data_IF_150291182726
#
_entry.id   IF_150291182726
#
_cell.length_a   1.000
_cell.length_b   1.000
_cell.length_c   1.000
_cell.angle_alpha   90.00
_cell.angle_beta   90.00
_cell.angle_gamma   90.00
#
_symmetry.space_group_name_H-M   'P 1'
#
loop_
_entity.id
_entity.type
_entity.pdbx_description
1 polymer ?
#
# COMPACT_ATOMS: atom_id res chain seq x y z
N UNK A 1 6.03 32.25 98.41
CA UNK A 1 7.40 32.45 99.18
C UNK A 1 8.55 32.33 98.29
N UNK A 2 9.44 33.33 98.27
CA UNK A 2 11.05 33.26 97.27
C UNK A 2 10.69 32.94 96.24
N UNK A 3 10.86 34.18 95.44
CA UNK A 3 12.18 34.83 94.81
C UNK A 3 13.33 33.74 94.12
N UNK A 4 13.88 33.90 92.81
CA UNK A 4 14.48 34.96 92.30
C UNK A 4 14.95 34.82 90.96
N UNK A 5 15.00 35.61 89.90
CA UNK A 5 15.90 36.22 88.96
C UNK A 5 16.60 34.86 87.56
N UNK A 6 16.54 35.14 86.55
CA UNK A 6 17.35 35.26 85.23
C UNK A 6 18.82 35.32 85.72
N UNK A 7 19.51 34.14 84.69
CA UNK A 7 20.52 35.03 84.08
C UNK A 7 20.61 34.38 82.31
N UNK A 8 20.45 34.79 81.51
CA UNK A 8 21.89 34.77 80.09
C UNK A 8 22.71 33.62 80.35
N UNK A 9 23.38 33.25 79.13
CA UNK A 9 24.24 32.71 78.89
C UNK A 9 24.58 31.87 77.46
N UNK A 10 24.80 32.80 76.58
CA UNK A 10 25.41 32.15 75.03
C UNK A 10 26.35 31.57 74.16
N UNK A 11 26.17 30.72 73.02
CA UNK A 11 27.33 30.31 73.01
C UNK A 11 27.45 28.32 73.18
N UNK A 12 27.70 27.53 72.27
CA UNK A 12 28.04 27.43 71.42
C UNK A 12 27.29 25.97 70.15
N UNK A 13 27.39 26.17 68.86
CA UNK A 13 26.84 25.69 68.13
C UNK A 13 28.05 24.81 67.65
N UNK A 14 27.70 23.47 67.01
CA UNK A 14 28.55 22.84 66.24
C UNK A 14 27.36 21.21 65.83
N UNK A 15 27.09 21.59 64.68
CA UNK A 15 26.56 20.54 63.51
C UNK A 15 27.63 19.11 63.99
N UNK A 16 26.85 17.89 64.02
CA UNK A 16 26.67 17.03 62.97
C UNK A 16 25.13 16.05 62.95
N UNK A 17 25.07 15.88 61.87
CA UNK A 17 23.56 15.01 61.17
C UNK A 17 24.34 13.79 61.32
N UNK A 18 23.17 13.01 61.25
CA UNK A 18 22.59 11.44 60.76
C UNK A 18 21.45 11.13 61.96
N UNK A 19 20.14 10.80 61.26
CA UNK A 19 19.69 10.51 59.75
C UNK A 19 18.27 9.63 60.35
N UNK A 20 17.45 9.35 59.42
CA UNK A 20 15.92 8.97 59.53
C UNK A 20 15.35 7.99 60.61
N UNK A 21 14.07 8.80 61.03
CA UNK A 21 13.02 7.69 60.78
C UNK A 21 11.35 8.56 60.72
N UNK A 22 10.05 8.01 60.32
CA UNK A 22 9.59 9.15 59.34
C UNK A 22 8.08 8.81 60.13
N UNK A 23 7.15 9.86 59.33
CA UNK A 23 6.29 9.60 59.45
C UNK A 23 5.31 10.40 58.18
N UNK A 24 4.12 10.41 57.66
CA UNK A 24 3.69 10.05 56.26
C UNK A 24 3.27 11.60 55.79
N UNK A 25 3.30 11.96 54.12
CA UNK A 25 2.59 13.68 53.85
C UNK A 25 1.62 12.53 53.13
N UNK A 26 0.37 13.55 52.68
CA UNK A 26 -1.21 13.11 52.01
C UNK A 26 -0.25 13.22 51.04
N UNK A 27 -0.22 12.28 50.04
CA UNK A 27 -0.16 11.85 48.39
C UNK A 27 -1.58 12.42 47.74
N UNK A 28 -1.01 14.34 47.37
CA UNK A 28 -2.48 14.33 46.72
C UNK A 28 -2.17 13.44 45.23
N UNK A 29 -3.25 13.07 45.12
CA UNK A 29 -3.65 12.79 43.47
C UNK A 29 -3.79 13.13 42.37
N UNK A 30 -2.62 13.59 41.68
CA UNK A 30 -2.92 14.57 40.72
C UNK A 30 -3.84 13.23 40.10
N UNK A 31 -5.15 13.43 39.49
CA UNK A 31 -5.55 13.06 38.65
C UNK A 31 -4.99 13.63 37.18
N UNK A 32 -4.19 12.54 36.68
CA UNK A 32 -4.16 12.38 34.94
C UNK A 32 -5.27 12.26 34.63
N UNK A 33 -6.01 13.34 33.94
CA UNK A 33 -6.48 13.63 33.06
C UNK A 33 -5.33 13.30 31.90
N UNK A 34 -5.53 12.15 31.28
CA UNK A 34 -5.30 11.43 29.83
C UNK A 34 -6.35 12.34 28.88
N UNK A 35 -6.24 13.38 28.53
CA UNK A 35 -7.05 13.84 27.28
C UNK A 35 -6.32 12.76 25.92
N UNK A 36 -6.80 11.65 26.11
CA UNK A 36 -7.09 11.17 24.83
C UNK A 36 -7.39 11.71 23.94
N UNK A 37 -6.66 12.80 23.24
CA UNK A 37 -7.57 13.82 21.93
C UNK A 37 -7.43 12.57 20.81
N UNK A 38 -8.98 12.26 20.08
CA UNK A 38 -8.95 11.47 18.92
C UNK A 38 -8.18 11.67 18.33
N UNK A 39 -7.21 10.81 17.18
CA UNK A 39 -5.95 11.25 16.61
C UNK A 39 -6.49 10.80 15.20
N UNK A 40 -6.16 10.55 13.93
CA UNK A 40 -6.66 10.45 12.37
C UNK A 40 -6.14 9.36 12.50
N UNK A 41 -5.17 8.87 13.25
CA UNK A 41 -4.76 7.19 12.79
C UNK A 41 -5.76 6.38 13.65
N UNK A 42 -6.31 6.74 14.78
CA UNK A 42 -7.59 5.86 15.18
C UNK A 42 -8.83 5.98 14.25
N UNK A 43 -9.23 6.55 13.18
CA UNK A 43 -10.44 6.58 12.31
C UNK A 43 -9.83 6.12 10.77
N UNK A 44 -8.30 6.12 10.43
CA UNK A 44 -8.04 5.93 9.13
C UNK A 44 -6.97 5.18 9.36
N UNK A 45 -6.59 3.82 10.39
CA UNK A 45 -5.64 3.31 10.31
C UNK A 45 -4.89 2.63 9.26
N UNK A 46 -3.68 2.77 8.49
CA UNK A 46 -3.29 1.86 7.44
C UNK A 46 -2.63 0.17 7.99
N UNK A 47 -3.78 -0.59 7.38
CA UNK A 47 -3.75 -1.63 7.83
C UNK A 47 -3.11 -2.67 6.63
N UNK A 48 -1.99 -3.50 7.12
CA UNK A 48 -1.61 -4.11 6.44
C UNK A 48 -2.55 -5.15 5.80
N UNK A 49 -2.19 -6.29 4.91
CA UNK A 49 -2.77 -7.71 4.38
C UNK A 49 -4.37 -7.42 4.99
N UNK A 50 -4.89 -6.81 5.03
CA UNK A 50 -6.56 -6.28 5.01
C UNK A 50 -7.27 -6.00 4.02
N UNK A 51 -7.82 -6.73 3.12
CA UNK A 51 -8.82 -6.47 2.09
C UNK A 51 -9.85 -5.49 2.86
N UNK A 52 -10.60 -4.92 2.39
CA UNK A 52 -11.72 -4.04 3.20
C UNK A 52 -12.91 -4.36 1.30
N UNK A 53 -13.97 -5.52 1.20
CA UNK A 53 -14.78 -5.37 0.36
C UNK A 53 -16.56 -4.76 0.84
N UNK A 54 -16.52 -3.52 -0.49
CA UNK A 54 -17.43 -2.83 -0.52
C UNK A 54 -18.68 -2.80 -1.52
N UNK A 55 -19.69 -3.12 -0.67
CA UNK A 55 -21.73 -3.75 -1.25
C UNK A 55 -21.02 -1.89 -2.04
N UNK A 56 -21.78 -1.79 -3.70
CA UNK A 56 -22.23 -0.39 -4.15
C UNK A 56 -23.79 -0.74 -4.50
N UNK A 57 -24.43 0.45 -4.04
CA UNK A 57 -26.25 1.04 -4.56
C UNK A 57 -25.89 1.66 -5.46
N UNK A 58 -26.86 1.78 -5.95
CA UNK A 58 -27.18 2.77 -7.30
C UNK A 58 -26.23 3.29 -8.24
N UNK A 59 -25.16 2.36 -8.44
CA UNK A 59 -24.14 3.35 -9.65
C UNK A 59 -23.64 1.34 -9.53
N UNK A 60 -23.10 0.72 -10.94
CA UNK A 60 -22.66 -0.44 -10.89
C UNK A 60 -20.98 -0.27 -10.78
N UNK A 61 -20.25 0.47 -10.90
CA UNK A 61 -18.96 1.24 -10.60
C UNK A 61 -18.53 1.70 -9.24
N UNK A 62 -19.66 1.36 -7.85
CA UNK A 62 -19.57 2.05 -6.78
C UNK A 62 -19.58 0.76 -6.46
N UNK A 63 -19.13 -0.68 -6.06
CA UNK A 63 -18.94 -1.40 -5.54
C UNK A 63 -17.27 -1.48 -5.88
N UNK A 64 -16.79 -2.04 -4.41
CA UNK A 64 -14.94 -1.82 -4.86
C UNK A 64 -14.36 -2.31 -3.72
N UNK A 65 -13.27 -3.22 -3.73
CA UNK A 65 -11.93 -3.23 -2.79
C UNK A 65 -10.85 -2.48 -2.50
N UNK A 66 -10.57 -2.36 -1.55
CA UNK A 66 -9.57 -1.86 -1.15
C UNK A 66 -8.15 -2.38 -0.40
N UNK A 67 -7.16 -1.99 -0.55
CA UNK A 67 -5.77 -3.10 -0.51
C UNK A 67 -4.94 -1.85 0.12
N UNK A 68 -4.11 -2.05 1.37
CA UNK A 68 -2.72 -1.18 0.99
C UNK A 68 -1.39 -1.93 0.49
N UNK A 69 -0.96 -1.92 -0.45
CA UNK A 69 -0.28 -2.07 -1.12
C UNK A 69 1.20 -2.21 -0.69
N UNK A 70 1.78 -0.46 -0.11
CA UNK A 70 2.73 -0.08 0.62
C UNK A 70 2.30 0.68 1.42
N UNK A 71 3.03 0.39 2.87
CA UNK A 71 3.26 1.40 3.91
C UNK A 71 4.41 1.59 4.23
N UNK A 72 5.00 2.99 4.57
CA UNK A 72 6.10 3.22 5.27
C UNK A 72 5.73 4.30 5.53
N UNK A 73 5.66 3.93 7.66
CA UNK A 73 5.82 5.36 8.43
C UNK A 73 4.44 6.05 7.71
N UNK A 74 4.67 7.21 8.10
CA UNK A 74 3.29 8.24 7.67
C UNK A 74 2.63 8.38 6.37
N UNK A 75 3.00 7.61 5.23
CA UNK A 75 2.67 7.35 4.28
C UNK A 75 2.19 5.91 3.80
N UNK A 76 1.17 5.34 2.79
CA UNK A 76 0.67 4.42 2.62
C UNK A 76 -0.05 4.49 1.41
N UNK A 77 -0.03 3.85 0.18
CA UNK A 77 -0.52 3.39 -0.96
C UNK A 77 -1.84 2.63 -1.00
N UNK A 78 -3.28 3.07 -1.24
CA UNK A 78 -3.93 2.33 -1.36
C UNK A 78 -4.34 2.01 -2.78
N UNK A 79 -4.63 0.86 -3.60
CA UNK A 79 -5.21 0.28 -4.03
C UNK A 79 -6.57 0.50 -4.07
N UNK A 80 -7.36 0.81 -5.18
CA UNK A 80 -8.81 0.49 -5.29
C UNK A 80 -9.10 0.10 -6.54
N UNK A 81 -10.08 -0.84 -6.38
CA UNK A 81 -10.32 -1.93 -7.10
C UNK A 81 -12.04 -1.40 -7.34
N UNK A 82 -12.22 -1.45 -8.58
CA UNK A 82 -13.71 -1.56 -9.11
C UNK A 82 -13.63 -1.98 -10.47
N UNK A 83 -15.39 -2.55 -10.57
CA UNK A 83 -15.43 -3.00 -12.01
C UNK A 83 -15.20 -2.39 -12.95
N UNK A 84 -15.24 -1.02 -13.19
CA UNK A 84 -14.83 -0.14 -13.91
C UNK A 84 -13.15 0.07 -14.55
N UNK A 85 -12.47 0.02 -13.45
CA UNK A 85 -10.90 0.97 -12.92
C UNK A 85 -10.23 0.12 -11.59
N UNK A 86 -9.04 0.26 -11.76
CA UNK A 86 -8.12 0.19 -10.61
C UNK A 86 -7.37 1.61 -10.47
N UNK A 87 -7.61 1.86 -9.59
CA UNK A 87 -6.78 3.26 -8.85
C UNK A 87 -5.57 3.06 -8.03
N UNK A 88 -4.79 3.76 -7.65
CA UNK A 88 -3.96 4.04 -6.79
C UNK A 88 -3.90 5.16 -5.92
N UNK A 89 -4.51 5.44 -4.66
CA UNK A 89 -4.06 6.81 -3.80
C UNK A 89 -2.38 6.67 -2.94
N UNK A 90 -1.78 7.56 -3.01
CA UNK A 90 -0.82 8.12 -1.68
C UNK A 90 -1.27 9.10 -0.65
N UNK A 91 -1.30 8.31 0.36
CA UNK A 91 -1.93 8.66 1.61
C UNK A 91 -0.85 9.20 2.45
N UNK A 92 -1.03 10.43 3.03
CA UNK A 92 0.13 11.07 4.03
C UNK A 92 -0.21 11.66 4.73
N UNK A 93 -0.54 11.24 6.41
CA UNK A 93 -0.29 12.00 7.76
C UNK A 93 0.92 12.48 7.39
N UNK A 94 0.23 14.07 7.76
CA UNK A 94 1.08 15.45 8.21
C UNK A 94 -0.11 16.93 8.73
N UNK A 95 0.89 17.57 9.87
CA UNK A 95 0.04 18.34 9.94
C UNK A 95 -1.28 18.17 10.98
N UNK A 96 -1.58 17.23 11.43
CA UNK A 96 -2.37 17.02 12.10
C UNK A 96 -3.75 16.55 10.98
N UNK A 97 -3.55 15.91 9.64
CA UNK A 97 -4.47 16.12 8.40
C UNK A 97 -4.01 14.58 7.61
N UNK A 98 -4.88 14.14 7.59
CA UNK A 98 -4.49 12.94 6.22
C UNK A 98 -4.74 13.62 4.72
N UNK A 99 -3.91 13.46 4.26
CA UNK A 99 -3.98 13.99 2.91
C UNK A 99 -3.89 13.10 1.67
N UNK A 100 -4.44 12.84 0.44
CA UNK A 100 -3.97 12.12 -0.74
C UNK A 100 -3.13 12.66 -1.27
N UNK A 101 -1.99 12.73 -1.41
CA UNK A 101 -0.72 13.53 -2.09
C UNK A 101 -0.25 13.20 -3.41
N UNK A 102 -1.19 12.04 -3.89
CA UNK A 102 -0.87 11.22 -5.24
C UNK A 102 -2.25 10.61 -5.73
N UNK A 103 -2.29 10.53 -6.90
CA UNK A 103 -3.87 9.85 -7.81
C UNK A 103 -3.39 9.27 -8.85
N UNK A 104 -3.44 7.91 -9.26
CA UNK A 104 -3.29 7.72 -10.72
C UNK A 104 -4.41 6.69 -10.75
N UNK A 105 -5.30 6.81 -12.04
CA UNK A 105 -6.34 5.74 -12.51
C UNK A 105 -6.16 4.82 -13.49
N UNK A 106 -6.51 3.95 -13.79
CA UNK A 106 -5.78 3.13 -14.45
C UNK A 106 -4.70 2.06 -14.32
N UNK A 107 -4.39 1.64 -13.00
CA UNK A 107 -3.15 1.54 -12.56
C UNK A 107 -3.30 -0.05 -12.57
N UNK A 108 -2.92 -0.64 -13.83
CA UNK A 108 -3.54 -2.60 -13.25
C UNK A 108 -2.44 -2.86 -12.99
N UNK A 109 -0.98 -2.75 -12.33
CA UNK A 109 0.30 -3.15 -12.12
C UNK A 109 0.23 -3.50 -10.78
N UNK A 110 0.99 -3.44 -10.21
CA UNK A 110 2.11 -3.62 -8.60
C UNK A 110 3.50 -2.72 -9.57
N UNK A 111 3.29 -1.33 -8.65
CA UNK A 111 4.83 -0.41 -8.20
C UNK A 111 4.71 0.54 -7.03
N UNK A 112 5.86 0.39 -6.25
CA UNK A 112 5.71 1.08 -5.25
C UNK A 112 5.84 2.61 -5.82
N UNK A 113 4.63 3.80 -5.63
CA UNK A 113 4.47 4.77 -5.60
C UNK A 113 4.64 6.44 -4.74
N UNK A 114 4.69 5.76 -3.02
CA UNK A 114 5.10 6.46 -2.50
C UNK A 114 5.96 8.03 -2.16
N UNK A 115 6.66 8.01 -2.99
CA UNK A 115 7.85 8.33 -3.25
C UNK A 115 7.43 9.53 -4.73
N UNK A 116 6.58 9.61 -5.03
CA UNK A 116 6.57 10.24 -6.40
C UNK A 116 5.93 11.55 -5.71
N UNK A 117 6.32 12.61 -6.93
CA UNK A 117 6.09 13.93 -6.12
C UNK A 117 4.83 13.79 -7.14
N UNK A 118 3.39 13.96 -6.78
CA UNK A 118 2.61 14.85 -7.31
C UNK A 118 2.23 16.31 -6.44
N UNK A 119 1.27 16.73 -7.60
CA UNK A 119 0.62 18.22 -7.56
C UNK A 119 -0.61 17.99 -6.92
N UNK A 120 -1.64 16.74 -6.85
CA UNK A 120 -2.29 16.42 -5.69
C UNK A 120 -2.14 16.74 -4.25
N UNK A 121 -3.23 17.44 -3.91
CA UNK A 121 -2.80 17.55 -2.09
C UNK A 121 -4.63 17.81 -1.76
N UNK A 122 -5.26 16.76 -1.30
CA UNK A 122 -7.07 16.95 -0.95
C UNK A 122 -6.32 16.33 0.45
N UNK A 123 -7.86 16.88 1.46
CA UNK A 123 -7.70 16.95 2.43
C UNK A 123 -9.02 15.92 3.00
N UNK A 124 -8.37 14.59 3.10
CA UNK A 124 -9.36 13.66 3.78
C UNK A 124 -9.76 13.59 5.17
N UNK A 125 -8.91 14.46 6.05
CA UNK A 125 -9.38 13.96 7.54
C UNK A 125 -8.66 15.17 8.15
N UNK A 126 -9.06 15.90 8.98
CA UNK A 126 -8.40 16.92 9.17
C UNK A 126 -8.90 17.04 11.26
N UNK A 127 -7.85 17.28 11.68
CA UNK A 127 -7.72 17.64 13.30
C UNK A 127 -8.13 18.86 13.24
N UNK A 128 -8.72 19.32 14.71
CA UNK A 128 -9.38 18.58 15.79
C UNK A 128 -10.44 18.07 15.53
N UNK A 129 -10.45 16.43 15.45
CA UNK A 129 -11.79 15.44 14.94
C UNK A 129 -12.92 15.97 15.93
N UNK A 130 -13.59 17.28 15.75
CA UNK A 130 -14.54 17.79 16.69
C UNK A 130 -15.50 18.35 15.50
N UNK A 131 -16.87 18.15 15.71
CA UNK A 131 -18.00 18.58 15.50
C UNK A 131 -17.80 20.03 15.03
N UNK A 132 -17.93 20.26 13.46
CA UNK A 132 -18.04 21.64 12.91
C UNK A 132 -16.87 21.94 12.44
N UNK A 133 -15.51 21.30 12.53
CA UNK A 133 -14.09 21.28 12.26
C UNK A 133 -14.31 21.14 10.36
N UNK A 134 -13.48 22.23 9.79
CA UNK A 134 -14.05 22.15 8.27
C UNK A 134 -12.92 22.54 7.46
N UNK A 135 -12.70 22.17 6.39
CA UNK A 135 -11.46 22.72 5.45
C UNK A 135 -12.41 22.71 3.65
N UNK A 136 -11.07 23.38 3.15
CA UNK A 136 -11.48 23.23 1.52
C UNK A 136 -11.06 22.34 1.05
N UNK A 137 -11.93 21.42 -0.11
CA UNK A 137 -11.02 20.45 -0.82
C UNK A 137 -10.29 20.60 -1.56
N UNK A 138 -9.51 20.01 -3.00
CA UNK A 138 -8.54 20.48 -3.59
C UNK A 138 -9.71 21.51 -4.67
N UNK A 139 -10.75 20.69 -5.15
CA UNK A 139 -11.41 21.22 -5.83
C UNK A 139 -12.32 22.47 -5.32
N UNK A 140 -12.57 23.09 -4.30
CA UNK A 140 -12.84 24.01 -3.41
C UNK A 140 -14.05 24.29 -3.27
N UNK A 141 -14.60 22.81 -2.37
CA UNK A 141 -15.65 22.71 -1.54
C UNK A 141 -15.72 22.26 -0.33
N UNK A 142 -16.45 22.90 0.50
CA UNK A 142 -16.11 23.09 2.01
C UNK A 142 -16.70 21.23 2.08
N UNK A 143 -15.95 20.62 2.93
CA UNK A 143 -15.98 19.69 3.82
C UNK A 143 -15.64 19.66 5.05
N UNK A 144 -16.66 18.89 6.16
CA UNK A 144 -16.86 19.22 7.55
C UNK A 144 -16.78 18.05 8.06
N UNK A 145 -16.50 18.12 9.55
CA UNK A 145 -17.41 17.18 10.56
C UNK A 145 -18.74 17.13 10.81
N UNK A 146 -19.75 16.62 10.64
CA UNK A 146 -20.96 16.93 10.88
C UNK A 146 -21.45 16.08 11.68
N UNK A 147 -20.47 14.81 12.32
CA UNK A 147 -21.10 14.08 13.21
C UNK A 147 -20.68 13.13 14.08
N UNK A 148 -20.30 12.98 15.52
CA UNK A 148 -19.14 11.79 16.11
C UNK A 148 -19.86 10.78 16.08
N UNK A 149 -20.83 10.36 16.68
CA UNK A 149 -21.03 9.40 17.02
C UNK A 149 -22.75 8.82 16.40
N UNK A 150 -22.28 9.13 14.74
CA UNK A 150 -23.53 8.63 14.04
C UNK A 150 -24.12 7.33 13.51
N UNK A 151 -25.02 7.15 13.95
CA UNK A 151 -24.93 5.22 13.95
C UNK A 151 -25.23 5.45 11.87
N UNK A 152 -24.57 4.36 11.55
CA UNK A 152 -24.68 3.88 9.93
C UNK A 152 -24.75 2.40 9.88
N UNK A 153 -26.25 2.11 9.40
CA UNK A 153 -26.17 0.14 9.21
C UNK A 153 -25.02 0.24 7.86
N UNK A 154 -24.30 -1.07 7.89
CA UNK A 154 -23.61 -1.71 6.38
C UNK A 154 -24.03 -3.14 6.47
N UNK A 155 -23.79 -4.01 5.40
CA UNK A 155 -23.61 -5.20 5.46
C UNK A 155 -22.76 -5.98 6.30
N UNK A 156 -21.92 -5.40 6.87
CA UNK A 156 -21.17 -5.83 7.91
C UNK A 156 -21.72 -5.76 9.02
N UNK A 157 -22.04 -4.53 9.28
CA UNK A 157 -22.76 -4.45 10.90
C UNK A 157 -23.00 -2.74 11.03
N UNK A 158 -23.88 -2.70 12.34
CA UNK A 158 -24.19 -1.19 12.13
C UNK A 158 -23.20 -0.73 13.37
N UNK A 159 -22.47 0.59 13.30
CA UNK A 159 -21.92 1.15 13.53
C UNK A 159 -22.00 2.81 14.01
N UNK A 160 -20.93 3.26 15.09
CA UNK A 160 -21.15 4.58 15.53
C UNK A 160 -19.60 5.33 14.54
N UNK A 161 -19.89 6.10 13.92
CA UNK A 161 -19.16 6.59 13.04
C UNK A 161 -19.06 8.15 12.86
N UNK A 162 -18.07 8.69 12.82
CA UNK A 162 -17.40 10.27 12.61
C UNK A 162 -17.80 10.44 11.25
N UNK A 163 -18.61 11.38 11.17
CA UNK A 163 -19.61 11.63 9.86
C UNK A 163 -18.92 12.86 9.17
N UNK A 164 -18.40 12.77 7.70
CA UNK A 164 -17.63 14.21 6.95
C UNK A 164 -18.57 14.25 6.07
N UNK A 165 -18.71 15.18 6.06
CA UNK A 165 -20.01 15.44 4.54
C UNK A 165 -18.85 16.69 4.09
N UNK A 166 -19.00 16.64 2.34
CA UNK A 166 -18.63 17.39 1.75
C UNK A 166 -19.99 17.73 0.64
N UNK A 167 -20.22 19.19 0.96
CA UNK A 167 -20.72 20.11 -0.01
C UNK A 167 -20.59 20.70 -0.87
N UNK A 168 -21.93 20.32 -2.16
CA UNK A 168 -20.80 20.59 -4.00
C UNK A 168 -22.44 21.30 -4.58
N UNK A 169 -22.62 22.06 -3.83
CA UNK A 169 -23.96 22.79 -4.25
C UNK A 169 -25.01 22.04 -4.38
N UNK A 170 -26.19 23.16 -4.77
CA UNK A 170 -27.72 23.09 -5.06
C UNK A 170 -28.13 21.46 -4.89
N UNK A 171 -28.54 21.48 -3.13
CA UNK A 171 -28.66 19.77 -2.80
C UNK A 171 -27.61 18.21 -2.85
N UNK A 172 -26.57 18.90 -3.36
CA UNK A 172 -25.69 17.77 -3.90
C UNK A 172 -24.69 17.71 -2.58
N UNK A 173 -24.21 16.08 -2.23
CA UNK A 173 -23.25 15.87 -0.81
C UNK A 173 -23.11 14.60 -1.17
N UNK A 174 -21.64 14.65 -0.65
CA UNK A 174 -21.11 13.19 -0.39
C UNK A 174 -20.85 13.49 1.43
N UNK A 175 -21.31 11.94 1.97
CA UNK A 175 -21.14 11.78 3.48
C UNK A 175 -20.27 10.80 3.39
N UNK A 176 -19.11 10.74 4.70
CA UNK A 176 -18.23 9.61 4.71
C UNK A 176 -18.15 9.19 5.81
N UNK A 177 -18.41 8.13 6.15
CA UNK A 177 -18.42 7.79 8.11
C UNK A 177 -16.89 6.86 8.16
N UNK A 178 -16.29 7.25 8.75
CA UNK A 178 -15.34 6.50 9.40
C UNK A 178 -15.32 5.98 11.09
N UNK A 179 -14.86 4.56 11.25
CA UNK A 179 -14.81 3.80 12.55
C UNK A 179 -13.48 3.42 13.16
N UNK A 180 -13.81 4.21 14.49
CA UNK A 180 -12.30 3.67 15.20
C UNK A 180 -11.98 2.68 14.66
N UNK A 181 -10.36 2.09 14.61
CA UNK A 181 -10.20 0.88 14.61
C UNK A 181 -10.32 0.39 13.01
N UNK A 182 -11.19 0.97 12.64
CA UNK A 182 -11.59 -0.02 10.74
C UNK A 182 -11.69 0.50 9.93
N UNK A 183 -11.55 2.31 9.99
CA UNK A 183 -11.21 3.53 8.83
C UNK A 183 -12.45 3.67 8.31
N UNK A 184 -12.69 3.47 6.79
CA UNK A 184 -13.81 4.05 6.19
C UNK A 184 -14.70 3.17 6.04
N UNK A 185 -16.43 2.81 6.78
CA UNK A 185 -17.05 1.96 6.62
C UNK A 185 -18.26 2.23 5.26
N UNK A 186 -18.31 3.51 5.22
CA UNK A 186 -19.62 3.83 4.18
C UNK A 186 -18.95 5.75 3.30
N UNK A 187 -19.73 5.36 2.74
CA UNK A 187 -19.68 6.29 1.90
C UNK A 187 -21.17 6.36 1.44
N UNK A 188 -22.00 7.78 1.13
CA UNK A 188 -23.21 8.06 0.64
C UNK A 188 -23.21 9.06 0.06
N UNK A 189 -23.66 9.22 -1.33
CA UNK A 189 -23.71 10.54 -2.22
C UNK A 189 -25.30 10.57 -2.33
N UNK A 190 -25.47 11.82 -2.84
CA UNK A 190 -26.78 12.35 -2.77
C UNK A 190 -26.95 13.38 -3.58
N UNK A 191 -27.61 13.65 -4.81
CA UNK A 191 -27.93 14.21 -6.32
C UNK A 191 -29.21 14.47 -6.35
N UNK A 192 -29.55 15.38 -5.74
CA UNK A 192 -31.15 15.45 -5.88
C UNK A 192 -32.06 14.34 -5.08
N UNK A 193 -33.16 13.13 -6.21
CA UNK A 193 -33.47 12.51 -5.77
C UNK A 193 -32.05 11.04 -5.84
N UNK A 194 -30.96 11.02 -6.99
CA UNK A 194 -29.71 10.00 -7.25
C UNK A 194 -29.31 9.55 -5.92
N UNK A 195 -28.84 8.64 -5.35
CA UNK A 195 -28.51 7.87 -4.61
C UNK A 195 -27.73 6.87 -4.60
N UNK A 196 -26.05 7.26 -4.09
CA UNK A 196 -24.68 6.22 -4.67
C UNK A 196 -24.83 6.07 -3.09
N UNK A 197 -24.17 4.23 -2.78
CA UNK A 197 -24.11 4.31 -1.67
C UNK A 197 -22.75 3.15 -1.56
N UNK A 198 -21.80 3.26 -0.75
CA UNK A 198 -20.62 2.31 -0.93
C UNK A 198 -20.94 1.71 0.33
N UNK A 199 -21.19 0.56 0.86
CA UNK A 199 -21.11 0.32 2.67
C UNK A 199 -20.44 -0.98 2.59
N UNK A 200 -19.58 -0.89 3.56
CA UNK A 200 -18.26 -2.06 3.77
C UNK A 200 -19.20 -3.44 3.81
N UNK A 201 -18.85 -4.33 3.20
CA UNK A 201 -19.62 -5.93 3.43
C UNK A 201 -18.45 -6.37 4.31
N UNK A 202 -17.09 -6.78 4.28
CA UNK A 202 -16.45 -7.54 4.67
C UNK A 202 -15.09 -7.17 5.14
N UNK A 203 -14.39 -7.12 5.66
CA UNK A 203 -12.69 -7.10 6.27
C UNK A 203 -11.78 -8.11 6.56
N UNK A 204 -11.21 -8.52 5.64
CA UNK A 204 -10.42 -9.91 6.36
C UNK A 204 -8.67 -9.62 6.17
N UNK A 205 -8.10 -10.40 7.21
CA UNK A 205 -6.91 -10.20 6.76
C UNK A 205 -5.80 -10.98 6.07
N UNK A 206 -5.53 -10.74 5.32
CA UNK A 206 -5.38 -11.76 3.81
C UNK A 206 -4.69 -11.02 3.04
N UNK A 207 -3.69 -11.76 1.99
CA UNK A 207 -2.87 -11.09 0.80
C UNK A 207 -3.96 -10.50 -0.03
N UNK A 208 -3.89 -9.61 -1.43
CA UNK A 208 -4.60 -9.57 -2.07
C UNK A 208 -4.38 -10.58 -3.47
N UNK A 209 -5.64 -11.47 -4.18
CA UNK A 209 -4.54 -12.49 -4.93
C UNK A 209 -4.60 -11.20 -6.28
N UNK A 210 -3.93 -11.55 -7.43
CA UNK A 210 -4.64 -10.93 -8.42
C UNK A 210 -4.30 -12.02 -9.35
N UNK A 211 -4.42 -12.13 -10.83
CA UNK A 211 -4.23 -12.82 -11.70
C UNK A 211 -3.12 -12.56 -12.60
N UNK A 212 -2.55 -13.15 -13.03
CA UNK A 212 -1.15 -12.67 -13.53
C UNK A 212 -0.43 -13.90 -15.07
N UNK A 213 -0.27 -13.23 -16.41
CA UNK A 213 -0.10 -14.02 -17.27
C UNK A 213 1.21 -14.44 -17.26
N UNK A 214 1.95 -15.07 -17.65
CA UNK A 214 3.45 -15.95 -17.48
C UNK A 214 3.34 -16.84 -18.08
N UNK A 215 4.95 -16.89 -18.63
CA UNK A 215 5.29 -17.41 -19.59
C UNK A 215 6.28 -18.39 -19.91
N UNK A 216 6.92 -19.32 -20.25
CA UNK A 216 7.66 -20.86 -19.78
C UNK A 216 8.00 -21.49 -21.14
N UNK A 217 9.28 -21.71 -21.06
CA UNK A 217 9.91 -22.63 -22.23
C UNK A 217 9.34 -23.82 -22.35
N UNK A 218 8.77 -24.63 -22.83
CA UNK A 218 8.68 -26.11 -22.80
C UNK A 218 9.37 -26.40 -24.49
N UNK A 219 9.99 -27.94 -23.40
CA UNK A 219 10.37 -28.67 -25.11
C UNK A 219 9.14 -30.02 -25.15
N UNK A 220 7.87 -30.06 -24.89
CA UNK A 220 7.09 -31.21 -25.13
C UNK A 220 7.09 -31.07 -26.66
N UNK A 221 7.00 -32.43 -27.29
CA UNK A 221 7.04 -32.38 -28.56
C UNK A 221 8.05 -32.76 -29.60
N UNK A 222 9.29 -31.95 -29.25
CA UNK A 222 10.51 -31.89 -29.80
C UNK A 222 10.86 -30.53 -30.47
N UNK A 223 9.88 -29.81 -30.81
CA UNK A 223 10.06 -28.15 -30.57
C UNK A 223 10.12 -27.73 -29.40
N UNK A 224 10.98 -26.46 -29.33
CA UNK A 224 11.09 -25.57 -28.24
C UNK A 224 10.33 -24.22 -28.66
N UNK A 225 9.22 -24.25 -27.32
CA UNK A 225 7.99 -22.96 -27.81
C UNK A 225 7.88 -22.40 -26.36
N UNK A 226 7.52 -21.42 -26.24
CA UNK A 226 7.40 -20.74 -24.99
C UNK A 226 5.09 -21.00 -24.97
N UNK A 227 5.25 -21.04 -23.71
CA UNK A 227 3.95 -21.08 -23.23
C UNK A 227 3.34 -20.42 -22.07
N UNK A 228 1.97 -20.27 -22.59
CA UNK A 228 0.87 -19.09 -21.65
C UNK A 228 0.34 -20.24 -20.35
N UNK A 229 1.01 -19.68 -19.22
CA UNK A 229 0.18 -19.90 -17.95
C UNK A 229 -0.62 -18.57 -17.08
N UNK A 230 -2.15 -18.90 -17.47
CA UNK A 230 -2.54 -17.48 -16.44
C UNK A 230 -2.38 -18.40 -15.06
N UNK A 231 -2.08 -17.54 -14.07
CA UNK A 231 -2.05 -18.07 -12.06
C UNK A 231 -2.14 -16.79 -11.38
N UNK A 232 -3.36 -17.32 -10.61
CA UNK A 232 -3.03 -16.70 -9.18
C UNK A 232 -1.90 -16.18 -8.81
N UNK A 233 -1.76 -14.84 -7.98
CA UNK A 233 -0.40 -14.84 -7.15
C UNK A 233 -1.20 -13.83 -6.23
N UNK A 234 -0.79 -14.54 -4.81
CA UNK A 234 -0.66 -13.53 -3.68
C UNK A 234 0.32 -12.25 -3.42
N UNK A 235 -0.14 -11.31 -3.25
CA UNK A 235 0.55 -10.05 -3.00
C UNK A 235 0.32 -9.14 -1.25
N UNK A 236 1.30 -9.43 -0.72
CA UNK A 236 1.25 -9.08 1.15
C UNK A 236 1.47 -7.92 0.94
N UNK A 237 1.27 -6.65 1.64
CA UNK A 237 1.61 -5.15 2.14
C UNK A 237 2.85 -5.14 2.07
N UNK A 238 3.69 -4.09 1.21
CA UNK A 238 5.16 -3.97 1.27
C UNK A 238 6.02 -5.42 0.88
N UNK A 239 5.74 -6.29 0.13
CA UNK A 239 6.26 -7.46 -0.83
C UNK A 239 7.17 -6.35 -1.91
N UNK A 240 8.14 -7.17 -1.70
CA UNK A 240 9.02 -6.56 -3.15
C UNK A 240 8.51 -7.38 -4.35
N UNK A 241 8.66 -6.68 -5.61
CA UNK A 241 8.11 -6.90 -7.26
C UNK A 241 9.00 -7.44 -7.43
N UNK A 242 10.43 -7.03 -7.23
CA UNK A 242 11.64 -8.23 -7.33
C UNK A 242 11.84 -9.42 -7.35
N UNK A 243 11.43 -9.64 -5.79
CA UNK A 243 11.49 -11.03 -5.17
C UNK A 243 10.17 -12.06 -5.68
N UNK A 244 8.85 -11.50 -5.74
CA UNK A 244 7.95 -11.99 -6.80
C UNK A 244 8.15 -12.55 -7.90
N UNK A 245 8.48 -11.54 -8.64
CA UNK A 245 8.91 -11.93 -9.81
C UNK A 245 9.74 -13.18 -10.37
N UNK A 246 10.97 -12.90 -9.32
CA UNK A 246 12.31 -14.01 -9.21
C UNK A 246 11.62 -15.25 -8.72
N UNK A 247 10.44 -15.45 -7.99
CA UNK A 247 10.07 -16.50 -7.28
C UNK A 247 9.19 -17.00 -8.45
N UNK A 248 8.60 -16.17 -9.41
CA UNK A 248 7.17 -16.83 -10.45
C UNK A 248 8.58 -17.46 -11.48
N UNK A 249 9.52 -16.30 -11.59
CA UNK A 249 10.34 -17.27 -12.76
C UNK A 249 11.33 -18.13 -12.21
N UNK A 250 11.78 -18.68 -11.01
CA UNK A 250 12.63 -19.49 -11.13
C UNK A 250 11.58 -21.19 -10.85
N UNK A 251 10.04 -20.71 -10.52
CA UNK A 251 8.99 -21.64 -9.99
C UNK A 251 8.08 -22.05 -11.29
N UNK A 252 7.77 -22.50 -11.96
CA UNK A 252 7.11 -23.07 -13.03
C UNK A 252 5.94 -23.77 -12.30
N UNK A 253 4.99 -23.67 -12.78
CA UNK A 253 3.17 -24.17 -12.01
C UNK A 253 3.63 -25.88 -12.70
N UNK A 254 3.97 -26.29 -13.67
CA UNK A 254 4.19 -27.77 -13.91
C UNK A 254 5.48 -28.02 -14.38
N UNK A 255 5.48 -29.58 -14.12
CA UNK A 255 7.21 -30.06 -14.45
C UNK A 255 7.20 -30.35 -16.19
N UNK A 256 6.27 -30.03 -16.64
CA UNK A 256 6.16 -29.98 -18.54
C UNK A 256 6.84 -28.55 -18.94
N UNK A 257 6.94 -27.83 -17.75
CA UNK A 257 7.42 -26.41 -18.01
C UNK A 257 8.70 -26.27 -17.54
N UNK A 258 9.96 -25.83 -18.31
CA UNK A 258 10.99 -25.64 -17.83
C UNK A 258 10.87 -24.72 -16.59
N UNK A 259 12.15 -24.28 -16.27
CA UNK A 259 12.23 -23.07 -15.57
C UNK A 259 13.21 -22.36 -16.02
N UNK A 260 13.34 -20.81 -16.16
CA UNK A 260 13.32 -19.53 -16.76
C UNK A 260 14.50 -18.84 -16.20
N UNK A 261 14.70 -18.58 -15.07
CA UNK A 261 16.02 -18.83 -14.07
C UNK A 261 16.27 -19.39 -13.28
N UNK A 262 17.54 -19.88 -13.00
CA UNK A 262 18.16 -20.20 -12.16
C UNK A 262 17.54 -19.98 -10.63
N UNK A 263 17.98 -20.94 -9.59
CA UNK A 263 17.55 -20.66 -8.53
C UNK A 263 18.22 -19.87 -7.69
N UNK A 264 19.58 -19.35 -8.17
CA UNK A 264 20.64 -18.89 -7.56
C UNK A 264 20.39 -17.40 -8.00
N UNK A 265 19.96 -16.92 -9.36
CA UNK A 265 19.78 -15.92 -10.07
C UNK A 265 18.78 -14.88 -9.08
N UNK A 266 19.18 -13.63 -8.52
CA UNK A 266 18.33 -12.34 -8.40
C UNK A 266 18.42 -11.44 -9.06
N UNK A 267 16.78 -10.99 -8.83
CA UNK A 267 17.00 -9.46 -9.39
C UNK A 267 17.21 -8.20 -8.75
N UNK A 268 17.86 -7.82 -9.24
CA UNK A 268 18.85 -6.73 -8.50
C UNK A 268 17.58 -5.14 -8.04
N UNK A 269 16.78 -4.89 -9.62
CA UNK A 269 15.96 -4.06 -9.81
C UNK A 269 15.21 -4.82 -10.82
N UNK A 270 13.81 -3.63 -10.82
CA UNK A 270 12.83 -3.87 -11.70
C UNK A 270 12.22 -2.59 -11.48
N UNK A 271 11.87 -2.02 -12.73
CA UNK A 271 11.50 -0.79 -12.78
C UNK A 271 10.84 -0.61 -14.05
N UNK A 272 9.58 0.01 -13.96
CA UNK A 272 8.51 1.02 -15.64
C UNK A 272 9.27 2.03 -15.26
N UNK A 273 10.32 2.24 -16.71
CA UNK A 273 10.42 3.38 -17.59
C UNK A 273 8.86 4.27 -18.08
N UNK A 274 8.35 5.37 -16.85
CA UNK A 274 6.88 5.87 -17.24
C UNK A 274 7.34 6.87 -18.84
N UNK A 275 8.33 7.52 -18.90
CA UNK A 275 8.98 7.82 -19.83
C UNK A 275 8.89 7.40 -21.76
N UNK A 276 9.52 6.44 -21.34
CA UNK A 276 9.78 5.42 -22.56
C UNK A 276 8.47 4.52 -22.46
N UNK A 277 7.84 4.46 -21.84
CA UNK A 277 6.77 3.05 -21.61
C UNK A 277 7.28 1.92 -21.87
N UNK A 278 8.64 0.98 -20.76
CA UNK A 278 9.64 0.08 -21.05
C UNK A 278 9.69 -0.46 -19.57
N UNK A 279 10.18 -1.77 -19.62
CA UNK A 279 10.27 -2.27 -18.28
C UNK A 279 11.92 -2.74 -18.19
N UNK A 280 12.79 -2.15 -17.06
CA UNK A 280 14.43 -2.19 -17.29
C UNK A 280 14.33 -3.06 -15.92
N UNK A 281 14.93 -4.44 -16.49
CA UNK A 281 15.38 -5.42 -15.63
C UNK A 281 16.73 -5.58 -15.40
N UNK A 282 17.24 -5.89 -14.44
CA UNK A 282 19.08 -6.23 -13.75
C UNK A 282 18.60 -7.33 -12.88
N UNK A 283 19.41 -8.45 -13.63
CA UNK A 283 19.56 -9.59 -12.98
C UNK A 283 21.25 -9.50 -12.24
N UNK A 284 21.17 -10.70 -11.35
CA UNK A 284 22.72 -10.86 -10.90
C UNK A 284 23.12 -12.01 -12.60
N UNK A 285 24.97 -11.88 -12.61
CA UNK A 285 25.73 -12.78 -13.17
C UNK A 285 24.96 -14.22 -13.42
N UNK A 286 24.66 -14.77 -12.43
CA UNK A 286 24.23 -16.28 -12.39
C UNK A 286 22.96 -16.28 -13.19
N UNK A 287 22.80 -15.61 -13.62
CA UNK A 287 21.26 -15.88 -15.07
C UNK A 287 22.05 -16.08 -16.10
N UNK A 288 23.42 -16.01 -16.44
CA UNK A 288 24.11 -16.75 -17.44
C UNK A 288 24.50 -17.98 -17.49
N UNK A 289 25.02 -18.42 -16.27
CA UNK A 289 24.98 -20.20 -15.87
C UNK A 289 24.41 -21.05 -17.05
N UNK A 290 22.74 -20.75 -16.82
CA UNK A 290 21.64 -21.41 -18.05
C UNK A 290 21.50 -21.28 -18.97
N UNK A 291 22.05 -20.02 -19.51
CA UNK A 291 22.12 -20.08 -20.87
C UNK A 291 23.19 -20.47 -21.87
N UNK A 292 23.60 -21.39 -21.45
CA UNK A 292 24.56 -21.85 -21.88
C UNK A 292 24.08 -23.34 -22.91
N UNK A 293 22.99 -23.57 -22.80
CA UNK A 293 21.94 -24.50 -23.28
C UNK A 293 21.41 -24.32 -24.63
N UNK A 294 22.42 -23.46 -25.45
CA UNK A 294 21.92 -23.66 -27.02
C UNK A 294 21.07 -22.45 -27.34
N UNK A 295 21.14 -21.87 -28.39
CA UNK A 295 20.77 -20.75 -29.07
C UNK A 295 19.53 -20.72 -28.78
N UNK A 296 18.65 -21.76 -29.22
CA UNK A 296 16.91 -21.87 -29.56
C UNK A 296 16.62 -21.67 -28.08
N UNK A 297 17.26 -22.32 -27.47
CA UNK A 297 16.33 -22.65 -26.17
C UNK A 297 16.79 -21.28 -25.15
N UNK A 298 17.86 -20.51 -25.09
CA UNK A 298 18.07 -19.50 -24.59
C UNK A 298 17.16 -18.10 -25.40
N UNK A 299 16.54 -17.86 -26.74
CA UNK A 299 15.30 -17.17 -27.22
C UNK A 299 14.26 -17.65 -26.39
N UNK A 300 14.15 -19.14 -25.80
CA UNK A 300 12.86 -19.08 -25.66
C UNK A 300 12.46 -18.61 -23.97
N UNK A 301 13.87 -18.73 -23.18
CA UNK A 301 14.10 -17.91 -22.08
C UNK A 301 13.51 -16.83 -22.13
N UNK A 302 14.51 -16.03 -23.19
CA UNK A 302 14.75 -14.75 -22.94
C UNK A 302 12.80 -14.14 -23.83
N UNK A 303 12.45 -14.46 -24.19
CA UNK A 303 11.02 -14.73 -24.65
C UNK A 303 10.15 -14.52 -23.06
N UNK A 304 10.06 -15.71 -22.67
CA UNK A 304 9.56 -15.87 -21.39
C UNK A 304 10.05 -14.79 -20.27
N UNK A 305 11.13 -14.30 -20.26
CA UNK A 305 11.02 -13.04 -19.20
C UNK A 305 10.34 -12.12 -19.65
N UNK A 306 10.76 -11.62 -21.29
CA UNK A 306 10.11 -10.33 -21.99
C UNK A 306 8.67 -10.46 -21.78
N UNK A 307 7.65 -11.28 -22.10
CA UNK A 307 6.73 -11.55 -22.68
C UNK A 307 5.94 -11.73 -20.77
N UNK A 308 6.18 -12.30 -19.84
CA UNK A 308 6.13 -11.63 -18.45
C UNK A 308 6.06 -10.72 -17.56
N UNK A 309 7.01 -10.41 -18.01
CA UNK A 309 7.34 -8.47 -17.50
C UNK A 309 6.66 -7.56 -18.46
N UNK A 310 6.71 -7.67 -19.47
CA UNK A 310 5.88 -6.96 -20.96
C UNK A 310 4.46 -6.66 -20.21
N UNK A 311 3.70 -8.15 -20.39
CA UNK A 311 2.19 -8.13 -19.88
C UNK A 311 2.09 -7.68 -18.65
N UNK A 312 2.73 -8.03 -17.99
CA UNK A 312 2.63 -7.71 -16.27
C UNK A 312 2.49 -5.76 -15.95
N UNK A 313 3.32 -5.38 -16.70
CA UNK A 313 3.60 -3.84 -16.88
C UNK A 313 2.79 -3.30 -18.29
N UNK A 314 1.97 -3.61 -18.88
CA UNK A 314 1.27 -3.68 -20.05
C UNK A 314 2.29 -2.61 -20.96
N UNK A 315 3.50 -2.99 -21.10
CA UNK A 315 4.77 -2.59 -21.96
C UNK A 315 5.01 -3.48 -23.09
N UNK A 316 5.50 -2.79 -24.16
CA UNK A 316 5.70 -3.79 -25.20
C UNK A 316 7.82 -3.84 -25.50
N UNK A 317 7.97 -3.14 -24.12
CA UNK A 317 9.90 -3.34 -24.47
C UNK A 317 10.19 -3.63 -23.35
N UNK A 318 11.02 -4.63 -23.35
CA UNK A 318 12.03 -4.99 -22.40
C UNK A 318 13.08 -4.53 -22.05
N UNK A 319 14.06 -3.91 -21.39
CA UNK A 319 16.02 -4.00 -21.25
C UNK A 319 16.33 -4.62 -20.14
N UNK A 320 16.83 -6.09 -20.69
CA UNK A 320 17.51 -6.73 -19.65
C UNK A 320 19.06 -6.16 -19.47
N UNK A 321 19.57 -6.49 -18.40
CA UNK A 321 20.53 -6.01 -18.13
C UNK A 321 21.09 -7.26 -17.02
N UNK A 322 22.25 -7.36 -17.19
CA UNK A 322 23.09 -8.39 -16.03
C UNK A 322 24.42 -7.44 -14.49
N UNK A 323 23.96 -7.54 -13.73
CA UNK A 323 24.88 -6.46 -12.77
C UNK A 323 25.67 -5.43 -13.43
N UNK A 324 24.29 -4.71 -13.99
CA UNK A 324 24.03 -3.13 -14.59
C UNK A 324 24.82 -2.93 -15.81
N UNK A 325 25.34 -3.80 -16.48
CA UNK A 325 25.57 -4.15 -18.18
C UNK A 325 24.45 -4.66 -19.21
N UNK A 326 24.64 -4.27 -20.28
CA UNK A 326 23.30 -4.65 -20.99
C UNK A 326 23.72 -6.07 -21.77
N UNK A 327 22.39 -7.16 -21.71
CA UNK A 327 22.25 -8.32 -21.86
C UNK A 327 23.38 -8.78 -22.98
N UNK A 328 24.48 -9.51 -22.67
CA UNK A 328 25.62 -10.23 -23.40
C UNK A 328 25.99 -11.88 -22.58
N UNK A 329 25.80 -12.43 -23.60
CA UNK A 329 26.13 -13.63 -24.02
C UNK A 329 26.73 -14.23 -25.29
N UNK A 330 27.01 -16.28 -25.12
CA UNK A 330 27.48 -16.78 -26.36
C UNK A 330 26.66 -16.12 -27.32
N UNK A 331 25.11 -15.82 -27.02
CA UNK A 331 24.50 -16.05 -28.87
C UNK A 331 23.92 -14.18 -28.84
N UNK A 332 23.84 -13.28 -27.96
CA UNK A 332 23.19 -12.00 -27.55
C UNK A 332 24.09 -11.27 -26.92
N UNK A 333 24.57 -9.68 -27.96
CA UNK A 333 25.33 -9.01 -27.46
C UNK A 333 24.32 -7.84 -27.55
N UNK A 334 23.68 -6.97 -26.48
CA UNK A 334 22.92 -5.60 -26.38
C UNK A 334 23.90 -5.04 -26.51
N UNK A 335 23.55 -3.72 -26.89
CA UNK A 335 24.03 -2.48 -26.86
C UNK A 335 22.82 -1.77 -25.84
N UNK A 336 23.44 -0.75 -24.82
CA UNK A 336 22.87 -0.05 -23.96
C UNK A 336 21.33 0.18 -24.38
N UNK A 337 21.04 0.94 -25.42
CA UNK A 337 19.84 1.31 -25.74
C UNK A 337 18.49 0.27 -26.75
N UNK A 338 19.50 -1.22 -26.57
CA UNK A 338 18.84 -2.14 -27.44
C UNK A 338 17.74 -2.65 -26.06
N UNK A 339 16.92 -3.34 -26.52
CA UNK A 339 15.77 -4.25 -26.01
C UNK A 339 15.16 -4.84 -26.41
N UNK A 340 14.36 -5.80 -25.94
CA UNK A 340 13.74 -6.98 -26.40
C UNK A 340 12.12 -6.48 -26.95
N UNK A 341 11.13 -6.71 -27.82
CA UNK A 341 10.01 -6.67 -27.57
C UNK A 341 9.11 -7.94 -27.28
N UNK A 342 7.92 -7.74 -26.80
CA UNK A 342 6.87 -8.66 -26.56
C UNK A 342 6.49 -9.66 -27.75
N UNK A 343 6.56 -10.83 -27.50
CA UNK A 343 6.36 -11.24 -28.82
C UNK A 343 5.46 -12.68 -28.40
N UNK A 344 4.07 -12.24 -29.03
CA UNK A 344 3.02 -12.97 -28.85
C UNK A 344 3.09 -14.56 -29.89
N UNK A 345 3.37 -14.30 -30.74
CA UNK A 345 3.33 -15.02 -32.03
C UNK A 345 3.83 -16.14 -31.89
N UNK A 346 3.24 -17.18 -32.21
CA UNK A 346 2.99 -18.42 -31.85
C UNK A 346 2.98 -19.46 -30.44
N UNK A 347 2.34 -18.19 -29.35
CA UNK A 347 1.87 -18.86 -28.16
C UNK A 347 1.05 -19.13 -27.79
N UNK A 348 0.65 -20.37 -27.15
CA UNK A 348 -0.29 -21.15 -27.26
C UNK A 348 -0.66 -21.00 -25.50
N UNK A 349 -1.62 -21.25 -25.14
CA UNK A 349 -2.06 -21.72 -23.90
C UNK A 349 -1.58 -23.17 -23.20
N UNK A 350 -0.75 -23.26 -22.09
CA UNK A 350 -0.28 -24.55 -21.65
C UNK A 350 -1.48 -25.79 -21.20
N UNK A 351 -1.73 -26.28 -21.61
CA UNK A 351 -2.91 -27.26 -21.68
C UNK A 351 -2.33 -28.88 -20.78
N UNK A 352 -2.56 -28.88 -19.45
CA UNK A 352 -1.78 -29.83 -18.20
C UNK A 352 -1.96 -31.23 -19.15
#
# INVERSE_FOLDING_TARGET
MKRFYQLFLVLILVFALIGCESSPIPVKQEEEKLNTELSIDDYFPFKENTIYDYEGIGNEFAERKVFFEYIDGNKAQLKVLNPGTNVIRVLEYADGMLKEVYYEGEFYHIENMLNVSGEQTDIILKEPLTLGNSWTTADGYNRSITGLDVEIETPMDTFKALEVTTEFGEDRTEKRYYVKDLGLVAILYEDGEDKVEVLLRSMESKPMTFNIETYYPSSKDRDILTLLVNRQVDFHTNQSMERLMEDILKNPPSDGLAQVIPDTTTINMLKLDRLDWSVKVDFSEDLLRDMNVGSSFETEILKSIVNTLGRFYDVERVFISVDGKPYESGHYMLEADEFFEVDMDGIEEYQE
#
